data_IF_699487174993
#
_entry.id   IF_699487174993
#
_cell.length_a   1.000
_cell.length_b   1.000
_cell.length_c   1.000
_cell.angle_alpha   90.00
_cell.angle_beta   90.00
_cell.angle_gamma   90.00
#
_symmetry.space_group_name_H-M   'P 1'
#
loop_
_entity.id
_entity.type
_entity.pdbx_description
1 polymer ?
#
# COMPACT_ATOMS: atom_id res chain seq x y z
N UNK A 1 -24.13 22.35 -3.27
CA UNK A 1 -22.77 22.18 -2.50
C UNK A 1 -22.24 23.41 -1.69
N UNK A 2 -22.93 23.80 -0.90
CA UNK A 2 -22.37 25.07 0.03
C UNK A 2 -21.43 24.38 1.20
N UNK A 3 -20.53 23.29 1.37
CA UNK A 3 -20.10 22.99 1.92
C UNK A 3 -18.73 23.51 1.97
N UNK A 4 -18.15 24.27 3.51
CA UNK A 4 -16.94 24.51 3.21
C UNK A 4 -15.97 23.74 3.38
N UNK A 5 -14.73 24.30 3.21
CA UNK A 5 -13.38 23.62 2.87
C UNK A 5 -13.27 23.34 4.15
N UNK A 6 -12.60 22.17 5.00
CA UNK A 6 -11.90 22.06 5.68
C UNK A 6 -10.61 22.51 5.80
N UNK A 7 -10.04 22.76 4.83
CA UNK A 7 -8.43 22.47 4.46
C UNK A 7 -7.80 24.40 4.45
N UNK A 8 -9.14 25.30 4.37
CA UNK A 8 -9.32 26.62 3.97
C UNK A 8 -10.11 27.41 3.83
N UNK A 9 -9.85 29.18 3.97
CA UNK A 9 -11.48 29.80 3.66
C UNK A 9 -11.97 29.40 1.85
N UNK A 10 -12.79 28.98 2.21
CA UNK A 10 -13.76 28.92 0.57
C UNK A 10 -15.10 27.82 0.93
N UNK A 11 -15.70 27.54 -0.32
CA UNK A 11 -16.43 26.76 -0.06
C UNK A 11 -15.93 25.91 -1.14
N UNK A 12 -16.43 24.53 -1.35
CA UNK A 12 -15.64 23.41 -1.88
C UNK A 12 -15.86 23.80 -3.57
N UNK A 13 -17.26 24.48 -3.61
CA UNK A 13 -17.00 24.64 -5.13
C UNK A 13 -16.59 25.72 -5.77
N UNK A 14 -15.36 26.60 -4.90
CA UNK A 14 -14.71 27.45 -5.17
C UNK A 14 -13.63 26.77 -5.50
N UNK A 15 -12.95 25.96 -5.37
CA UNK A 15 -11.92 25.31 -5.43
C UNK A 15 -12.26 24.66 -7.43
N UNK A 16 -13.28 23.84 -7.22
CA UNK A 16 -13.65 22.95 -8.35
C UNK A 16 -13.81 24.05 -9.31
N UNK A 17 -14.54 25.44 -9.21
CA UNK A 17 -14.65 25.96 -10.42
C UNK A 17 -13.15 26.90 -10.81
N UNK A 18 -12.03 27.03 -10.37
CA UNK A 18 -11.01 27.05 -10.50
C UNK A 18 -10.04 25.87 -11.06
N UNK A 19 -10.70 25.13 -10.66
CA UNK A 19 -9.61 24.04 -11.57
C UNK A 19 -9.79 23.49 -13.38
N UNK A 20 -9.07 23.37 -13.67
CA UNK A 20 -9.05 23.74 -15.38
C UNK A 20 -9.41 22.32 -15.36
N UNK A 21 -10.61 22.18 -16.41
CA UNK A 21 -11.70 21.07 -16.86
C UNK A 21 -10.83 19.76 -17.55
N UNK A 22 -9.81 20.64 -18.28
CA UNK A 22 -9.14 19.49 -18.68
C UNK A 22 -7.90 18.51 -18.16
N UNK A 23 -8.04 18.54 -16.78
CA UNK A 23 -7.38 18.35 -15.49
C UNK A 23 -7.94 18.07 -14.39
N UNK A 24 -9.63 17.38 -14.32
CA UNK A 24 -10.68 16.86 -13.83
C UNK A 24 -10.79 15.26 -14.45
N UNK A 25 -10.19 14.84 -13.62
CA UNK A 25 -10.29 12.86 -14.15
C UNK A 25 -11.41 12.29 -13.25
N UNK A 26 -12.07 11.52 -14.13
CA UNK A 26 -13.16 10.43 -13.25
C UNK A 26 -12.30 9.33 -13.33
N UNK A 27 -12.29 8.67 -11.70
CA UNK A 27 -11.49 7.58 -11.94
C UNK A 27 -12.48 6.34 -11.65
N UNK A 28 -13.09 5.31 -11.81
CA UNK A 28 -13.80 3.73 -11.55
C UNK A 28 -12.90 3.40 -10.34
N UNK A 29 -13.24 3.19 -9.05
CA UNK A 29 -12.14 2.43 -8.19
C UNK A 29 -12.97 1.43 -8.23
N UNK A 30 -11.73 0.26 -8.23
CA UNK A 30 -12.05 -1.27 -7.72
C UNK A 30 -10.72 -1.81 -7.55
N UNK A 31 -11.22 -2.73 -6.75
CA UNK A 31 -10.45 -3.57 -5.49
C UNK A 31 -9.90 -4.74 -6.24
N UNK A 32 -8.71 -5.22 -7.55
CA UNK A 32 -8.45 -6.29 -7.96
C UNK A 32 -7.21 -7.14 -7.76
N UNK A 33 -7.20 -8.39 -7.37
CA UNK A 33 -6.12 -8.94 -7.34
C UNK A 33 -5.99 -10.32 -8.38
N UNK A 34 -4.56 -10.05 -9.07
CA UNK A 34 -4.60 -10.89 -9.81
C UNK A 34 -4.26 -12.64 -8.89
N UNK A 35 -4.89 -13.72 -9.54
CA UNK A 35 -4.37 -15.38 -8.58
C UNK A 35 -3.12 -15.55 -8.95
N UNK A 36 -1.91 -15.36 -10.37
CA UNK A 36 -0.79 -15.85 -10.61
C UNK A 36 -0.02 -14.39 -10.95
N UNK A 37 0.64 -14.12 -10.61
CA UNK A 37 1.83 -13.25 -10.62
C UNK A 37 3.15 -13.21 -11.66
N UNK A 38 3.08 -14.50 -11.95
CA UNK A 38 4.32 -14.46 -12.80
C UNK A 38 4.12 -15.97 -14.03
N UNK A 39 5.09 -15.66 -14.84
CA UNK A 39 4.73 -16.21 -16.47
C UNK A 39 6.39 -16.55 -16.22
N UNK A 40 7.12 -17.90 -16.94
CA UNK A 40 8.26 -18.22 -17.30
C UNK A 40 9.06 -16.85 -16.50
N UNK A 41 9.61 -15.96 -17.38
CA UNK A 41 10.62 -14.81 -16.96
C UNK A 41 10.05 -13.36 -16.63
N UNK A 42 8.75 -13.93 -16.39
CA UNK A 42 7.82 -12.24 -16.21
C UNK A 42 7.22 -12.75 -15.19
N UNK A 43 7.11 -11.21 -14.32
CA UNK A 43 6.92 -11.33 -13.10
C UNK A 43 5.89 -9.56 -13.05
N UNK A 44 4.55 -9.71 -12.44
CA UNK A 44 3.72 -8.59 -12.39
C UNK A 44 3.88 -8.13 -10.41
N UNK A 45 3.82 -6.49 -10.81
CA UNK A 45 4.21 -6.22 -9.60
C UNK A 45 3.03 -4.47 -9.29
N UNK A 46 3.01 -4.42 -8.42
CA UNK A 46 2.27 -3.35 -8.11
C UNK A 46 0.69 -3.46 -8.85
N UNK A 47 0.13 -2.23 -9.07
CA UNK A 47 -1.38 -2.27 -10.06
C UNK A 47 -1.20 -3.43 -10.97
N UNK A 48 -0.19 -3.90 -12.00
CA UNK A 48 -0.72 -4.76 -12.35
C UNK A 48 -0.93 -6.14 -12.04
N UNK A 49 -0.36 -6.88 -10.87
CA UNK A 49 -0.66 -7.60 -9.78
C UNK A 49 -1.89 -7.37 -9.05
N UNK A 50 -1.95 -6.65 -8.24
CA UNK A 50 -3.20 -6.41 -7.23
C UNK A 50 -3.48 -4.42 -7.52
N UNK A 51 -4.46 -4.01 -8.05
CA UNK A 51 -5.01 -2.97 -7.88
C UNK A 51 -5.93 -2.39 -6.86
N UNK A 52 -5.35 -1.32 -6.18
CA UNK A 52 -5.68 -0.97 -4.56
C UNK A 52 -6.86 0.31 -5.14
N UNK A 53 -7.75 0.29 -4.23
CA UNK A 53 -8.57 1.79 -3.61
C UNK A 53 -8.25 2.45 -3.52
N UNK A 54 -7.89 4.22 -3.82
CA UNK A 54 -6.93 4.98 -3.47
C UNK A 54 -7.25 5.55 -2.20
N UNK A 55 -6.88 4.78 -1.45
CA UNK A 55 -7.12 5.50 -0.35
C UNK A 55 -5.82 5.26 0.61
N UNK A 56 -5.27 6.68 1.20
CA UNK A 56 -4.25 6.28 2.35
C UNK A 56 -2.54 6.43 1.30
N UNK A 57 -2.72 5.54 -0.10
CA UNK A 57 -1.35 5.59 -0.58
C UNK A 57 -1.02 4.48 -0.70
N UNK A 58 -1.84 3.37 -0.46
CA UNK A 58 -1.95 1.89 0.17
C UNK A 58 -1.15 1.54 -1.65
N UNK A 59 -1.41 1.59 -2.02
CA UNK A 59 -1.61 1.46 -3.69
C UNK A 59 0.00 1.22 -4.16
N UNK A 60 0.82 2.68 -3.96
CA UNK A 60 1.79 2.77 -4.41
C UNK A 60 2.77 2.41 -3.56
N UNK A 61 2.82 2.16 -1.97
CA UNK A 61 3.38 1.77 -0.90
C UNK A 61 3.47 0.13 -1.08
N UNK A 62 2.86 -0.33 -1.35
CA UNK A 62 2.43 -1.68 -1.69
C UNK A 62 3.33 -2.25 -2.80
N UNK A 63 3.11 -1.56 -3.74
CA UNK A 63 4.00 -1.36 -5.62
C UNK A 63 5.59 -1.55 -5.34
N UNK A 64 5.70 0.11 -4.43
CA UNK A 64 7.47 -0.15 -4.02
C UNK A 64 7.84 -1.18 -3.29
N UNK A 65 7.36 -1.70 -2.28
CA UNK A 65 7.30 -3.06 -1.18
C UNK A 65 7.57 -4.22 -1.95
N UNK A 66 6.64 -4.15 -3.34
CA UNK A 66 6.82 -5.32 -4.27
C UNK A 66 8.28 -5.78 -4.49
N UNK A 67 8.71 -4.09 -4.83
CA UNK A 67 10.02 -4.23 -5.84
C UNK A 67 11.11 -4.56 -4.64
N UNK A 68 11.34 -4.00 -3.45
CA UNK A 68 11.92 -4.14 -2.30
C UNK A 68 12.08 -5.91 -2.26
N UNK A 69 10.87 -6.30 -2.25
CA UNK A 69 11.21 -7.89 -1.95
C UNK A 69 11.26 -8.86 -3.19
N UNK A 70 11.42 -8.58 -4.24
CA UNK A 70 11.40 -9.09 -5.50
C UNK A 70 12.74 -8.85 -5.80
N UNK A 71 13.54 -7.53 -5.54
CA UNK A 71 15.01 -7.47 -5.62
C UNK A 71 15.49 -8.03 -4.61
N UNK A 72 15.64 -8.49 -3.43
CA UNK A 72 16.21 -8.82 -2.29
C UNK A 72 16.04 -10.61 -2.59
N UNK A 73 14.95 -11.02 -3.57
CA UNK A 73 15.17 -12.33 -3.88
C UNK A 73 15.68 -13.22 -4.72
N UNK A 74 15.87 -11.43 -5.83
CA UNK A 74 16.82 -12.02 -7.00
C UNK A 74 18.13 -11.88 -6.84
N UNK A 75 18.74 -10.92 -5.96
CA UNK A 75 19.81 -10.51 -5.25
C UNK A 75 20.47 -11.72 -4.94
N UNK A 76 19.45 -12.55 -4.12
CA UNK A 76 19.93 -13.69 -3.72
C UNK A 76 20.39 -14.81 -4.33
N UNK A 77 19.66 -14.93 -5.44
CA UNK A 77 19.42 -16.56 -6.57
C UNK A 77 21.15 -16.62 -6.68
N UNK A 78 21.36 -17.70 -7.17
CA UNK A 78 22.93 -18.11 -7.46
C UNK A 78 22.71 -18.25 -8.61
N UNK A 79 21.85 -18.65 -9.47
CA UNK A 79 22.02 -18.97 -10.82
C UNK A 79 20.82 -18.07 -12.01
N UNK A 80 20.93 -17.43 -12.70
CA UNK A 80 19.91 -16.66 -13.72
C UNK A 80 18.88 -17.97 -14.88
N UNK A 81 18.72 -19.19 -14.08
CA UNK A 81 17.85 -19.97 -14.42
C UNK A 81 16.23 -19.96 -14.91
N UNK A 82 15.51 -20.11 -15.57
CA UNK A 82 14.32 -20.49 -15.76
C UNK A 82 13.53 -20.65 -14.27
N UNK A 83 14.53 -21.68 -14.06
CA UNK A 83 13.97 -22.24 -12.81
C UNK A 83 14.12 -21.83 -11.40
N UNK A 84 14.93 -21.41 -11.50
CA UNK A 84 15.60 -20.52 -10.30
C UNK A 84 14.60 -19.17 -10.39
N UNK A 85 14.20 -18.56 -11.49
CA UNK A 85 13.43 -17.64 -11.60
C UNK A 85 12.08 -17.83 -11.34
N UNK A 86 11.50 -18.64 -11.97
CA UNK A 86 10.37 -19.24 -11.12
C UNK A 86 10.19 -19.69 -9.86
N UNK A 87 11.20 -20.33 -9.42
CA UNK A 87 11.18 -20.30 -7.81
C UNK A 87 11.04 -18.93 -6.90
N UNK A 88 12.11 -18.22 -7.53
CA UNK A 88 11.74 -16.66 -6.80
C UNK A 88 10.67 -15.77 -6.98
N UNK A 89 10.30 -15.46 -7.93
CA UNK A 89 8.77 -15.18 -8.13
C UNK A 89 7.58 -16.07 -7.27
N UNK A 90 7.84 -17.63 -7.46
CA UNK A 90 6.78 -18.10 -6.63
C UNK A 90 6.87 -17.29 -5.32
N UNK A 91 8.49 -17.42 -4.73
CA UNK A 91 8.35 -17.09 -3.11
C UNK A 91 8.22 -15.16 -2.80
N UNK A 92 8.28 -14.66 -4.34
CA UNK A 92 7.82 -13.32 -3.96
C UNK A 92 6.32 -13.25 -3.63
N UNK A 93 5.50 -14.07 -4.96
CA UNK A 93 4.16 -13.86 -4.72
C UNK A 93 3.71 -14.54 -3.06
N UNK A 94 4.38 -15.60 -2.58
CA UNK A 94 3.37 -16.14 -1.70
C UNK A 94 4.09 -15.07 0.01
N UNK A 95 5.23 -14.32 -0.32
CA UNK A 95 5.31 -13.38 0.49
C UNK A 95 4.57 -12.01 0.40
N UNK A 96 4.17 -11.87 -0.31
CA UNK A 96 3.54 -10.32 -0.49
C UNK A 96 1.83 -10.46 -0.70
N UNK A 97 1.18 -11.70 -1.45
CA UNK A 97 -0.28 -11.76 -1.57
C UNK A 97 -1.05 -11.81 -0.53
N UNK A 98 -0.52 -12.25 0.82
CA UNK A 98 -1.41 -12.13 2.03
C UNK A 98 -1.22 -10.84 2.62
N UNK A 99 0.19 -10.18 2.56
CA UNK A 99 0.49 -8.89 2.77
C UNK A 99 -0.58 -7.63 1.98
N UNK A 100 -0.72 -7.87 0.54
CA UNK A 100 -1.31 -6.85 -0.21
C UNK A 100 -2.82 -7.18 0.14
N UNK A 101 -3.10 -8.43 0.43
CA UNK A 101 -4.41 -8.79 0.27
C UNK A 101 -5.35 -8.31 1.81
N UNK A 102 -4.08 -8.14 2.92
CA UNK A 102 -4.71 -7.65 3.93
C UNK A 102 -5.07 -6.22 4.07
N UNK A 103 -3.95 -5.17 3.13
CA UNK A 103 -3.88 -4.05 3.04
C UNK A 103 -5.07 -3.59 2.26
N UNK A 104 -5.41 -3.97 1.20
CA UNK A 104 -6.43 -3.96 0.20
C UNK A 104 -8.04 -4.32 1.29
N UNK A 105 -8.13 -5.41 2.34
CA UNK A 105 -9.61 -5.69 2.77
C UNK A 105 -9.38 -4.48 3.56
N UNK A 106 -8.46 -3.88 4.31
CA UNK A 106 -8.19 -2.53 5.16
C UNK A 106 -8.54 -1.43 4.82
N UNK A 107 -8.46 -0.90 3.43
CA UNK A 107 -8.49 0.10 2.69
C UNK A 107 -10.09 -0.30 2.14
N UNK A 108 -10.48 -0.88 2.15
CA UNK A 108 -12.56 -1.25 1.94
C UNK A 108 -12.93 -1.32 3.03
N UNK A 109 -12.38 -1.52 3.99
CA UNK A 109 -12.92 -1.30 5.36
C UNK A 109 -13.42 0.35 5.54
N UNK A 110 -12.17 0.95 5.55
CA UNK A 110 -11.95 2.25 5.94
C UNK A 110 -12.85 3.16 4.56
N UNK A 111 -12.72 3.00 3.35
CA UNK A 111 -13.64 3.23 2.57
C UNK A 111 -15.27 3.26 2.89
N UNK A 112 -15.67 2.29 3.10
CA UNK A 112 -17.08 2.22 3.91
C UNK A 112 -17.10 3.09 5.02
N UNK A 113 -16.14 3.55 6.04
CA UNK A 113 -16.04 4.28 7.11
C UNK A 113 -16.78 5.59 6.20
N UNK A 114 -15.68 6.10 5.11
CA UNK A 114 -15.51 7.18 5.06
C UNK A 114 -17.10 7.50 3.95
N UNK A 115 -17.13 7.15 3.26
CA UNK A 115 -18.33 6.93 1.91
C UNK A 115 -19.63 6.24 2.95
N UNK A 116 -19.39 5.72 4.32
CA UNK A 116 -20.85 4.89 4.79
C UNK A 116 -21.93 6.13 5.26
N UNK A 117 -23.44 6.37 5.01
CA UNK A 117 -24.42 6.62 5.79
C UNK A 117 -24.75 6.44 7.04
N UNK A 118 -25.26 6.59 7.80
CA UNK A 118 -25.98 6.77 9.10
C UNK A 118 -25.31 7.13 10.13
N UNK A 119 -25.58 6.90 11.54
CA UNK A 119 -25.44 7.20 12.64
C UNK A 119 -24.15 6.72 12.96
N UNK A 120 -23.90 5.32 12.80
CA UNK A 120 -22.74 4.49 12.99
C UNK A 120 -21.35 4.64 12.35
N UNK A 121 -21.85 5.37 11.34
CA UNK A 121 -20.35 5.88 9.97
C UNK A 121 -19.87 7.26 10.90
N UNK A 122 -20.99 8.15 11.12
CA UNK A 122 -20.51 9.56 11.70
C UNK A 122 -19.68 9.26 13.08
N UNK A 123 -20.42 8.31 14.03
CA UNK A 123 -19.88 7.82 15.04
C UNK A 123 -18.24 7.58 15.16
N UNK A 124 -18.11 6.74 14.02
CA UNK A 124 -16.57 5.93 13.63
C UNK A 124 -15.56 7.44 13.63
N UNK A 125 -16.34 7.80 12.57
CA UNK A 125 -15.73 8.85 11.87
C UNK A 125 -15.06 10.01 13.09
N UNK A 126 -16.25 10.47 13.75
CA UNK A 126 -15.59 11.33 14.67
C UNK A 126 -14.70 10.66 15.84
N UNK A 127 -14.61 9.71 16.26
CA UNK A 127 -13.91 9.02 17.05
C UNK A 127 -12.03 8.55 16.46
N UNK A 128 -12.01 8.23 15.09
CA UNK A 128 -10.83 8.62 14.27
C UNK A 128 -10.48 9.74 14.28
N UNK A 129 -10.94 10.61 13.78
CA UNK A 129 -10.50 12.18 13.79
C UNK A 129 -10.44 12.96 15.09
N UNK A 130 -10.57 12.29 16.63
CA UNK A 130 -10.66 12.78 17.19
C UNK A 130 -9.25 12.74 18.34
N UNK A 131 -8.66 11.51 17.21
CA UNK A 131 -7.51 10.83 18.40
C UNK A 131 -6.47 10.59 17.35
N UNK A 132 -5.54 11.72 17.00
CA UNK A 132 -4.53 11.38 16.28
C UNK A 132 -3.42 10.76 16.51
N UNK A 133 -3.39 10.17 17.79
CA UNK A 133 -1.98 9.62 18.42
C UNK A 133 -2.60 8.24 18.18
N UNK A 134 -3.76 7.67 18.50
CA UNK A 134 -3.97 6.37 18.54
C UNK A 134 -3.77 6.04 16.82
N UNK A 135 -4.70 6.90 16.48
CA UNK A 135 -4.64 6.98 14.48
C UNK A 135 -3.24 6.32 14.29
N UNK A 136 -2.46 7.23 14.75
CA UNK A 136 -0.95 7.40 13.89
C UNK A 136 0.06 5.85 15.11
N UNK A 137 -0.29 5.30 16.18
CA UNK A 137 -0.02 4.07 16.57
C UNK A 137 -0.57 2.84 15.38
N UNK A 138 -1.62 3.18 15.38
CA UNK A 138 -2.77 1.92 14.32
C UNK A 138 -2.03 2.12 12.67
N UNK A 139 -1.73 3.31 12.13
CA UNK A 139 -1.03 2.74 10.99
C UNK A 139 0.34 2.89 11.06
N UNK A 140 1.11 2.93 12.06
CA UNK A 140 2.84 2.48 12.46
C UNK A 140 2.27 0.76 12.20
N UNK A 141 1.51 0.28 13.15
CA UNK A 141 1.53 -1.14 13.44
C UNK A 141 0.66 -1.82 11.62
N UNK A 142 0.02 -0.93 10.97
CA UNK A 142 -0.53 -1.51 9.78
C UNK A 142 0.79 -1.51 8.70
N UNK A 143 1.19 -0.24 9.02
CA UNK A 143 2.78 -0.61 8.19
C UNK A 143 3.88 -1.79 8.71
N UNK A 144 3.72 -2.31 9.71
CA UNK A 144 4.71 -3.12 9.91
C UNK A 144 5.93 -3.63 9.10
N UNK A 145 4.96 -3.93 8.20
CA UNK A 145 5.49 -5.21 7.31
C UNK A 145 6.60 -4.09 5.96
N UNK A 146 7.77 -3.62 6.44
CA UNK A 146 8.34 -2.46 5.68
C UNK A 146 9.61 -3.08 5.44
N UNK A 147 9.71 -4.39 4.68
CA UNK A 147 11.41 -4.54 3.81
C UNK A 147 12.29 -3.63 3.30
N UNK A 148 13.48 -3.75 3.67
CA UNK A 148 14.21 -2.88 2.90
C UNK A 148 15.43 -4.19 2.36
N UNK A 149 16.28 -2.95 1.54
CA UNK A 149 17.02 -3.49 0.55
C UNK A 149 18.28 -4.53 1.50
N UNK A 150 18.15 -6.00 1.26
CA UNK A 150 18.79 -6.63 2.48
C UNK A 150 20.43 -6.81 2.42
N UNK A 151 20.96 -6.20 1.43
CA UNK A 151 21.95 -5.94 0.39
C UNK A 151 22.70 -4.30 1.07
N UNK A 152 22.22 -3.46 1.45
CA UNK A 152 22.46 -1.80 1.71
C UNK A 152 22.07 -2.05 3.36
N UNK A 153 22.90 -0.91 3.74
CA UNK A 153 22.78 -0.53 5.23
C UNK A 153 21.43 0.19 5.68
N UNK A 154 20.78 -1.12 6.96
CA UNK A 154 19.08 -0.64 7.18
C UNK A 154 19.47 0.91 7.57
N UNK A 155 18.08 1.66 7.03
CA UNK A 155 17.74 2.80 7.81
C UNK A 155 17.22 2.67 8.78
N UNK A 156 17.32 3.58 10.16
CA UNK A 156 17.03 3.65 11.24
C UNK A 156 15.28 3.84 11.69
N UNK A 157 14.65 2.84 12.44
CA UNK A 157 13.11 3.15 11.96
C UNK A 157 12.66 3.48 13.20
N UNK A 158 12.12 5.07 12.34
CA UNK A 158 11.01 5.73 13.26
C UNK A 158 9.95 5.81 13.44
N UNK A 159 9.56 4.58 13.32
CA UNK A 159 7.75 4.33 13.65
C UNK A 159 8.11 3.86 14.92
N UNK A 160 6.42 4.65 15.59
CA UNK A 160 6.18 3.98 16.85
C UNK A 160 6.00 2.82 17.18
N UNK A 161 5.97 2.08 16.13
CA UNK A 161 6.32 0.24 15.97
C UNK A 161 6.84 -0.20 15.44
N UNK A 162 8.30 -0.99 15.85
CA UNK A 162 8.58 -1.99 15.46
C UNK A 162 8.75 -2.42 14.06
N UNK A 163 9.32 -1.96 12.52
CA UNK A 163 9.33 -3.27 11.63
C UNK A 163 9.57 -4.68 11.75
N UNK A 164 8.73 -5.61 11.27
CA UNK A 164 9.27 -6.67 10.98
C UNK A 164 10.85 -6.99 10.81
N UNK A 165 11.00 -8.10 11.55
CA UNK A 165 13.14 -8.45 11.33
C UNK A 165 13.23 -9.23 9.99
N UNK A 166 14.24 -8.31 9.76
CA UNK A 166 14.50 -9.37 8.39
C UNK A 166 16.21 -9.92 8.67
N UNK A 167 16.84 -10.37 7.55
CA UNK A 167 17.47 -10.86 7.61
C UNK A 167 18.73 -9.78 6.61
N UNK A 168 19.75 -10.14 6.95
CA UNK A 168 21.06 -9.73 6.12
C UNK A 168 21.05 -10.63 4.77
N UNK A 169 21.29 -10.11 3.16
CA UNK A 169 21.62 -10.90 1.88
C UNK A 169 22.69 -12.50 2.69
N UNK A 170 22.20 -13.52 2.16
CA UNK A 170 23.16 -14.32 2.92
C UNK A 170 24.44 -14.09 1.79
N UNK A 171 24.41 -13.58 0.68
CA UNK A 171 26.09 -13.19 -0.58
C UNK A 171 26.94 -11.86 0.38
N UNK A 172 26.05 -11.29 2.21
CA UNK A 172 27.41 -10.73 2.79
C UNK A 172 27.69 -11.14 3.85
N UNK A 173 26.82 -12.76 4.34
CA UNK A 173 27.30 -13.34 5.64
C UNK A 173 28.32 -14.76 5.43
#
# INVERSE_FOLDING_TARGET
>A
MDSRCLMGSGLVRDFLANTPTKTISMLELEDRMCKTWYSGRIVLIGEAAHQHLVIGGQGALQSMLDGVCLVNLLYDMEYNTPNELTKAFKKYQSKRSGVVKTSMDETSQVDKIFHGHGFKAGLMRKFMFNNALTFNMGNDKFNNNRPQLSFLPFVEDRGSSKANRQKISSRLS
#
